data_IF_231932565379
#
_entry.id   IF_231932565379
#
_cell.length_a   1.000
_cell.length_b   1.000
_cell.length_c   1.000
_cell.angle_alpha   90.00
_cell.angle_beta   90.00
_cell.angle_gamma   90.00
#
_symmetry.space_group_name_H-M   'P 1'
#
loop_
_entity.id
_entity.type
_entity.pdbx_description
1 polymer ?
#
# COMPACT_ATOMS: atom_id res chain seq x y z
N UNK A 1 1.93 -10.32 0.24
CA UNK A 1 0.70 -10.14 -0.95
C UNK A 1 -0.42 -10.95 -1.11
N UNK A 2 -0.27 -12.42 -1.28
CA UNK A 2 -1.00 -13.28 -1.68
C UNK A 2 -2.57 -13.22 -0.45
N UNK A 3 -2.22 -13.33 0.59
CA UNK A 3 -2.92 -13.36 1.87
C UNK A 3 -3.59 -12.11 2.14
N UNK A 4 -2.84 -10.65 1.90
CA UNK A 4 -3.60 -9.53 1.38
C UNK A 4 -4.55 -9.23 1.01
N UNK A 5 -4.52 -9.89 -0.72
CA UNK A 5 -5.46 -9.70 -1.25
C UNK A 5 -6.60 -10.66 -1.02
N UNK A 6 -6.51 -11.89 -0.37
CA UNK A 6 -7.27 -12.85 0.24
C UNK A 6 -8.58 -11.94 0.98
N UNK A 7 -7.71 -11.55 2.41
CA UNK A 7 -8.30 -10.69 3.02
C UNK A 7 -9.43 -10.08 2.54
N UNK A 8 -8.37 -8.65 1.91
CA UNK A 8 -9.23 -8.13 1.08
C UNK A 8 -10.65 -8.57 0.55
N UNK A 9 -10.73 -9.23 -0.62
CA UNK A 9 -11.95 -9.75 -1.26
C UNK A 9 -12.35 -10.56 -0.06
N UNK A 10 -12.32 -11.22 0.72
CA UNK A 10 -12.94 -11.38 1.82
C UNK A 10 -14.24 -10.06 2.78
N UNK A 11 -13.34 -9.17 2.85
CA UNK A 11 -13.74 -7.34 3.90
C UNK A 11 -14.79 -6.47 2.37
N UNK A 12 -14.27 -6.99 0.91
CA UNK A 12 -14.82 -5.95 0.20
C UNK A 12 -16.56 -6.26 0.68
N UNK A 13 -16.57 -7.88 0.40
CA UNK A 13 -18.35 -7.93 0.66
C UNK A 13 -19.34 -7.53 1.98
N UNK A 14 -18.16 -8.02 3.22
CA UNK A 14 -18.88 -7.70 4.56
C UNK A 14 -18.66 -5.93 4.72
N UNK A 15 -17.49 -5.31 4.18
CA UNK A 15 -18.06 -3.72 4.12
C UNK A 15 -19.03 -3.22 3.08
N UNK A 16 -19.21 -3.53 2.52
CA UNK A 16 -20.54 -3.63 1.39
C UNK A 16 -21.54 -3.37 2.30
N UNK A 17 -21.95 -4.82 2.46
CA UNK A 17 -23.24 -5.67 3.23
C UNK A 17 -23.18 -4.43 4.68
N UNK A 18 -22.61 -4.04 5.33
CA UNK A 18 -22.06 -3.32 6.86
C UNK A 18 -22.92 -2.28 6.55
N UNK A 19 -22.00 -1.54 5.60
CA UNK A 19 -21.54 -0.07 5.06
C UNK A 19 -23.17 0.22 4.05
N UNK A 20 -23.57 -0.30 3.25
CA UNK A 20 -24.38 -0.16 2.64
C UNK A 20 -23.87 0.54 1.47
N UNK A 21 -22.67 0.61 1.03
CA UNK A 21 -21.48 1.46 -0.01
C UNK A 21 -21.14 0.46 -0.76
N UNK A 22 -20.94 0.87 -2.08
CA UNK A 22 -21.11 -0.24 -3.14
C UNK A 22 -19.11 0.06 -3.50
N UNK A 23 -18.79 -0.56 -2.76
CA UNK A 23 -16.82 -0.71 -2.76
C UNK A 23 -16.30 -1.82 -4.11
N UNK A 24 -17.23 -2.06 -5.01
CA UNK A 24 -16.75 -2.29 -6.01
C UNK A 24 -16.39 -1.70 -7.19
N UNK A 25 -16.48 -0.14 -7.47
CA UNK A 25 -16.03 0.48 -7.95
C UNK A 25 -14.47 0.31 -8.25
N UNK A 26 -14.60 0.76 -9.58
CA UNK A 26 -13.05 0.45 -9.89
C UNK A 26 -12.25 1.20 -9.61
N UNK A 27 -12.42 2.34 -9.17
CA UNK A 27 -11.47 3.31 -8.71
C UNK A 27 -11.30 2.67 -7.43
N UNK A 28 -12.00 2.08 -6.95
CA UNK A 28 -11.65 2.05 -5.63
C UNK A 28 -11.13 0.49 -5.42
N UNK A 29 -11.16 -0.44 -6.62
CA UNK A 29 -9.81 -1.24 -6.76
C UNK A 29 -9.06 -1.03 -7.12
N UNK A 30 -8.76 0.03 -7.81
CA UNK A 30 -7.58 0.37 -8.02
C UNK A 30 -6.72 1.02 -6.91
N UNK A 31 -7.67 1.56 -5.83
CA UNK A 31 -6.93 1.75 -4.85
C UNK A 31 -6.37 0.91 -3.77
N UNK A 32 -7.03 -0.21 -3.85
CA UNK A 32 -6.85 -1.41 -3.00
C UNK A 32 -5.66 -1.94 -3.84
N UNK A 33 -5.51 -2.02 -4.85
CA UNK A 33 -4.35 -2.71 -5.40
C UNK A 33 -2.93 -1.85 -5.39
N UNK A 34 -3.06 -0.74 -6.10
CA UNK A 34 -2.07 0.02 -5.88
C UNK A 34 -1.24 0.68 -3.97
N UNK A 35 -2.66 0.66 -3.16
CA UNK A 35 -2.41 0.62 -1.64
C UNK A 35 -1.73 -0.42 -1.39
N UNK A 36 -2.39 -1.92 -1.69
CA UNK A 36 -1.52 -3.20 -1.03
C UNK A 36 -0.05 -3.35 -1.75
N UNK A 37 -0.02 -3.17 -3.10
CA UNK A 37 1.31 -3.19 -3.41
C UNK A 37 2.56 -2.43 -3.24
N UNK A 38 1.81 -1.08 -2.55
CA UNK A 38 3.22 -0.26 -2.56
C UNK A 38 3.50 -0.48 -0.99
N UNK A 39 2.40 -1.03 -0.10
CA UNK A 39 2.47 -1.16 1.27
C UNK A 39 3.32 -2.31 1.43
N UNK A 40 3.07 -3.26 0.78
CA UNK A 40 4.08 -4.44 1.06
C UNK A 40 5.48 -4.60 0.60
N UNK A 41 5.30 -3.27 -0.66
CA UNK A 41 6.70 -3.27 -1.21
C UNK A 41 7.71 -2.50 -0.09
N UNK A 42 7.43 -1.82 0.33
CA UNK A 42 7.82 -0.94 1.37
C UNK A 42 8.21 -2.05 2.98
N UNK A 43 7.54 -2.62 3.27
CA UNK A 43 7.59 -3.36 4.17
C UNK A 43 8.70 -4.45 3.87
N UNK A 44 7.98 -5.11 2.74
CA UNK A 44 9.24 -6.30 2.24
C UNK A 44 10.91 -5.56 2.05
N UNK A 45 11.52 -4.50 1.21
CA UNK A 45 12.31 -3.70 1.21
C UNK A 45 13.14 -3.19 3.10
N UNK A 46 12.14 -2.76 3.57
CA UNK A 46 12.56 -3.10 4.67
C UNK A 46 12.99 -3.96 5.93
N UNK A 47 12.24 -4.88 5.78
CA UNK A 47 12.64 -6.16 6.49
C UNK A 47 13.77 -7.33 5.86
N UNK A 48 13.65 -6.89 4.55
CA UNK A 48 15.04 -7.60 3.77
C UNK A 48 15.97 -6.78 4.40
N UNK A 49 16.14 -5.42 4.38
CA UNK A 49 17.67 -4.95 4.96
C UNK A 49 17.86 -5.22 6.60
N UNK A 50 16.88 -4.86 6.85
CA UNK A 50 16.42 -5.01 8.90
C UNK A 50 16.90 -6.48 9.01
N UNK A 51 16.97 -7.70 8.17
CA UNK A 51 17.30 -8.84 8.81
C UNK A 51 18.39 -9.22 9.04
N UNK A 52 19.61 -8.88 8.92
CA UNK A 52 20.91 -8.95 9.30
C UNK A 52 21.22 -7.89 10.72
N UNK A 53 20.73 -7.23 11.33
CA UNK A 53 20.88 -6.26 11.79
C UNK A 53 20.71 -6.82 13.62
N UNK A 54 21.10 -6.43 14.41
CA UNK A 54 20.92 -6.44 15.93
C UNK A 54 19.65 -5.94 16.53
N UNK A 55 19.04 -4.76 16.26
CA UNK A 55 18.10 -4.06 16.46
C UNK A 55 17.06 -3.93 15.68
N UNK A 56 16.47 -5.03 14.41
CA UNK A 56 15.45 -5.50 13.71
C UNK A 56 13.81 -4.73 14.44
N UNK A 57 13.93 -5.37 15.44
CA UNK A 57 12.16 -5.54 16.23
C UNK A 57 12.02 -3.51 16.51
N UNK A 58 12.94 -2.58 16.42
CA UNK A 58 13.12 -1.62 16.87
C UNK A 58 13.28 -0.86 15.74
N UNK A 59 13.88 -0.65 14.74
CA UNK A 59 14.58 -0.34 13.55
C UNK A 59 13.16 -0.47 12.34
N UNK A 60 12.49 -1.13 12.44
CA UNK A 60 11.15 -2.17 11.70
C UNK A 60 10.04 -0.96 11.91
N UNK A 61 9.79 -0.78 12.75
CA UNK A 61 8.84 0.52 13.43
C UNK A 61 9.33 1.64 13.04
N UNK A 62 10.40 1.95 13.63
CA UNK A 62 10.69 3.37 13.44
C UNK A 62 11.11 3.78 12.25
N UNK A 63 11.25 3.17 11.35
CA UNK A 63 11.82 3.15 9.61
C UNK A 63 10.05 2.54 8.69
N UNK A 64 8.92 2.02 9.05
CA UNK A 64 8.14 1.08 8.23
C UNK A 64 6.90 2.56 8.52
N UNK A 65 7.15 3.02 10.20
CA UNK A 65 5.90 3.90 9.93
C UNK A 65 6.25 5.48 9.21
N UNK A 66 7.19 6.18 9.59
CA UNK A 66 7.05 7.02 8.33
C UNK A 66 7.33 6.98 6.82
N UNK A 67 7.48 5.67 6.60
CA UNK A 67 7.78 5.46 5.01
C UNK A 67 6.47 4.64 4.70
N UNK A 68 5.35 3.85 5.79
CA UNK A 68 4.27 3.51 5.42
C UNK A 68 3.08 4.94 5.02
N UNK A 69 3.55 5.81 5.88
CA UNK A 69 2.48 6.81 6.26
C UNK A 69 1.79 7.15 5.32
N UNK A 70 2.63 8.12 4.06
CA UNK A 70 2.36 8.29 3.19
C UNK A 70 1.35 7.93 2.49
N UNK A 71 1.41 6.22 1.85
CA UNK A 71 0.78 5.18 1.51
C UNK A 71 -1.05 5.21 2.10
N UNK A 72 -0.39 4.64 3.17
CA UNK A 72 -1.95 4.94 3.90
C UNK A 72 -2.62 6.00 4.30
N UNK A 73 -2.27 7.14 4.24
CA UNK A 73 -2.85 8.30 4.01
C UNK A 73 -3.41 8.71 2.41
N UNK A 74 -2.73 8.50 1.63
CA UNK A 74 -2.98 8.51 0.12
C UNK A 74 -4.40 7.93 -0.23
N UNK A 75 -4.23 6.27 0.96
CA UNK A 75 -5.52 5.14 0.51
C UNK A 75 -6.20 5.77 1.05
N UNK A 76 -6.28 6.06 2.19
CA UNK A 76 -7.70 6.95 2.96
C UNK A 76 -7.94 7.61 2.60
N UNK A 77 -7.29 8.63 1.59
CA UNK A 77 -8.11 10.37 1.34
C UNK A 77 -8.43 9.83 -0.20
N UNK A 78 -8.13 9.05 -0.62
CA UNK A 78 -8.45 8.83 -2.58
C UNK A 78 -10.04 7.28 -2.32
N UNK A 79 -9.52 6.69 -0.97
CA UNK A 79 -10.98 5.85 -0.66
C UNK A 79 -12.45 6.62 -0.39
N UNK A 80 -11.59 8.05 0.51
CA UNK A 80 -12.49 8.58 0.95
C UNK A 80 -13.58 9.80 0.03
N UNK A 81 -12.65 10.53 -0.82
CA UNK A 81 -13.22 11.45 -2.08
C UNK A 81 -13.45 10.39 -2.77
N UNK A 82 -13.14 8.80 -3.12
CA UNK A 82 -14.13 8.45 -3.86
C UNK A 82 -15.59 7.95 -3.48
N UNK A 83 -15.68 7.81 -1.96
CA UNK A 83 -16.87 7.55 -1.48
C UNK A 83 -17.71 8.81 -1.35
N UNK A 84 -17.65 9.45 -1.41
CA UNK A 84 -17.48 11.12 -1.15
C UNK A 84 -18.06 11.69 -2.52
N UNK A 85 -18.08 11.20 -3.80
CA UNK A 85 -18.24 11.55 -4.93
C UNK A 85 -17.26 12.51 -5.48
N UNK A 86 -16.34 12.90 -5.03
CA UNK A 86 -15.40 13.99 -5.59
C UNK A 86 -15.26 14.12 -6.94
N UNK A 87 -14.46 15.08 -7.51
CA UNK A 87 -14.18 14.54 -8.78
C UNK A 87 -12.53 14.59 -8.57
N UNK A 88 -12.46 13.84 -9.84
CA UNK A 88 -10.99 13.04 -10.11
C UNK A 88 -10.06 13.55 -10.32
N UNK A 89 -10.21 15.28 -10.39
CA UNK A 89 -8.88 16.49 -10.03
C UNK A 89 -8.68 16.51 -8.94
N UNK A 90 -10.00 16.21 -8.12
CA UNK A 90 -9.70 16.16 -6.25
C UNK A 90 -8.81 15.22 -5.71
N UNK A 91 -8.98 14.14 -6.34
CA UNK A 91 -8.20 12.85 -6.18
C UNK A 91 -6.89 12.42 -6.71
N UNK A 92 -7.01 13.22 -8.00
CA UNK A 92 -5.74 12.88 -8.97
C UNK A 92 -4.15 12.94 -7.97
N UNK A 93 -3.76 13.92 -7.26
CA UNK A 93 -2.76 14.01 -6.26
C UNK A 93 -2.31 12.54 -5.84
N UNK A 94 -4.07 12.61 -4.42
CA UNK A 94 -3.79 10.74 -3.62
C UNK A 94 -3.22 9.65 -5.20
N UNK A 95 -4.49 9.56 -6.17
CA UNK A 95 -3.52 8.54 -7.13
C UNK A 95 -2.48 8.13 -7.64
N UNK A 96 -1.70 9.80 -7.44
CA UNK A 96 -0.15 9.58 -8.61
C UNK A 96 0.25 9.46 -7.10
N UNK A 97 0.34 9.89 -5.60
CA UNK A 97 1.09 9.15 -4.87
C UNK A 97 1.35 8.02 -4.86
N UNK A 98 -0.25 7.11 -4.70
CA UNK A 98 -0.12 5.36 -4.83
C UNK A 98 0.41 5.11 -5.58
N UNK A 99 0.25 5.71 -7.45
CA UNK A 99 1.12 4.90 -8.28
C UNK A 99 2.48 4.98 -8.18
N UNK A 100 3.13 6.37 -7.61
CA UNK A 100 4.78 6.72 -7.41
C UNK A 100 5.15 5.24 -6.76
N UNK A 101 4.72 5.25 -5.36
CA UNK A 101 4.87 4.02 -4.21
C UNK A 101 4.77 2.58 -4.97
N UNK A 102 3.76 2.27 -5.43
CA UNK A 102 3.42 0.73 -6.02
C UNK A 102 4.34 0.76 -7.26
N UNK A 103 5.00 1.87 -8.19
CA UNK A 103 6.29 1.59 -9.50
C UNK A 103 7.78 1.91 -8.28
N UNK A 104 7.99 3.28 -7.52
CA UNK A 104 9.23 3.16 -7.27
C UNK A 104 9.69 1.91 -5.92
N UNK A 105 8.64 1.69 -5.67
CA UNK A 105 9.44 0.73 -4.05
C UNK A 105 9.60 -0.64 -5.07
N UNK A 106 8.36 -1.37 -5.83
CA UNK A 106 9.04 -2.86 -6.15
C UNK A 106 10.00 -2.54 -7.49
N UNK A 107 10.02 -1.25 -8.13
CA UNK A 107 11.74 -1.14 -8.69
C UNK A 107 12.46 -1.25 -8.27
N UNK A 108 12.76 -0.44 -6.77
CA UNK A 108 13.85 -0.43 -6.41
C UNK A 108 14.11 -1.91 -5.46
N UNK A 109 12.95 -2.83 -5.30
CA UNK A 109 13.16 -3.62 -4.10
C UNK A 109 14.32 -4.49 -5.28
N UNK A 110 14.00 -4.64 -6.94
CA UNK A 110 13.82 -5.31 -7.92
C UNK A 110 15.30 -4.87 -8.32
N UNK A 111 15.66 -3.82 -7.84
CA UNK A 111 17.37 -3.52 -8.19
C UNK A 111 18.08 -3.60 -7.27
N UNK A 112 17.93 -4.11 -5.64
CA UNK A 112 18.48 -4.25 -5.25
C UNK A 112 18.48 -5.87 -4.86
N UNK A 113 17.26 -6.35 -5.12
CA UNK A 113 17.51 -7.75 -4.34
C UNK A 113 19.00 -8.30 -4.97
N UNK A 114 19.66 -8.54 -6.04
CA UNK A 114 21.12 -8.60 -6.39
C UNK A 114 21.82 -8.30 -5.29
N UNK A 115 21.90 -7.22 -4.76
CA UNK A 115 22.83 -6.99 -3.61
C UNK A 115 22.24 -7.62 -2.30
N UNK A 116 21.40 -7.89 -1.64
CA UNK A 116 20.70 -8.78 -0.63
C UNK A 116 20.92 -9.81 -1.02
N UNK A 117 20.82 -10.28 -2.38
CA UNK A 117 20.94 -12.08 -2.07
C UNK A 117 22.35 -12.35 -2.31
N UNK A 118 23.06 -11.51 -2.61
CA UNK A 118 24.56 -12.21 -3.21
C UNK A 118 25.81 -12.04 -1.40
N UNK A 119 25.27 -11.59 -0.43
CA UNK A 119 25.58 -11.06 1.04
C UNK A 119 24.84 -12.36 2.10
#
# INVERSE_FOLDING_TARGET
>A
MLFMLVVEVLMLPVFTAFFGVNLFDLRLILVIILGTVGFASVGTILSAMTAQTRAREVLLPILLLPVAAPVLIAAVKATAGILDGLAMGEIARWMQLLVAFAVIFPAVAFMTFDYVVKE
#
